data_IF_862115513980
#
_entry.id   IF_862115513980
#
_cell.length_a   1.000
_cell.length_b   1.000
_cell.length_c   1.000
_cell.angle_alpha   90.00
_cell.angle_beta   90.00
_cell.angle_gamma   90.00
#
_symmetry.space_group_name_H-M   'P 1'
#
loop_
_entity.id
_entity.type
_entity.pdbx_description
1 polymer ?
#
# COMPACT_ATOMS: atom_id res chain seq x y z
N UNK A 1 -33.74 2.55 -58.48
CA UNK A 1 -34.64 2.09 -57.59
C UNK A 1 -34.52 2.02 -56.07
N UNK A 2 -34.95 2.94 -55.48
CA UNK A 2 -34.75 2.86 -53.91
C UNK A 2 -35.05 1.55 -53.07
N UNK A 3 -34.04 1.51 -52.37
CA UNK A 3 -34.03 -0.27 -52.05
C UNK A 3 -35.22 -0.32 -50.55
N UNK A 4 -36.11 -1.27 -51.23
CA UNK A 4 -37.16 -1.52 -50.22
C UNK A 4 -37.02 -1.30 -48.82
N UNK A 5 -35.52 -1.57 -48.40
CA UNK A 5 -35.44 -2.22 -46.99
C UNK A 5 -35.13 -0.93 -46.00
N UNK A 6 -34.51 0.49 -46.92
CA UNK A 6 -34.29 1.66 -46.69
C UNK A 6 -35.64 2.51 -45.92
N UNK A 7 -37.05 2.10 -46.58
CA UNK A 7 -38.08 2.07 -45.87
C UNK A 7 -38.51 1.39 -44.68
N UNK A 8 -38.41 0.26 -44.49
CA UNK A 8 -38.57 -0.60 -43.53
C UNK A 8 -38.17 -0.62 -41.99
N UNK A 9 -36.92 0.12 -42.33
CA UNK A 9 -36.08 -0.12 -41.10
C UNK A 9 -36.82 0.95 -40.37
N UNK A 10 -36.96 2.07 -40.83
CA UNK A 10 -37.38 3.19 -40.10
C UNK A 10 -38.66 2.91 -39.30
N UNK A 11 -39.44 2.13 -40.13
CA UNK A 11 -40.75 1.92 -39.82
C UNK A 11 -40.70 0.65 -38.44
N UNK A 12 -39.82 -0.37 -38.67
CA UNK A 12 -39.65 -1.36 -37.56
C UNK A 12 -39.28 -0.69 -36.25
N UNK A 13 -38.22 0.19 -36.31
CA UNK A 13 -37.27 0.66 -35.11
C UNK A 13 -38.57 1.97 -34.33
N UNK A 14 -39.63 2.51 -35.47
CA UNK A 14 -40.67 3.46 -34.85
C UNK A 14 -41.66 2.70 -33.84
N UNK A 15 -42.43 1.28 -34.35
CA UNK A 15 -42.91 0.79 -33.78
C UNK A 15 -42.10 -0.33 -33.08
N UNK A 16 -40.82 -0.56 -32.56
CA UNK A 16 -40.70 -1.49 -31.40
C UNK A 16 -39.60 -0.65 -30.69
N UNK A 17 -39.42 0.80 -30.90
CA UNK A 17 -38.95 1.59 -30.34
C UNK A 17 -38.18 1.72 -28.88
N UNK A 18 -39.20 1.33 -28.18
CA UNK A 18 -39.34 0.99 -26.44
C UNK A 18 -37.98 -0.30 -26.27
N UNK A 19 -38.28 -1.34 -27.30
CA UNK A 19 -37.33 -2.45 -26.89
C UNK A 19 -35.68 -2.24 -27.68
N UNK A 20 -35.94 -1.58 -28.41
CA UNK A 20 -34.20 -1.07 -28.83
C UNK A 20 -33.96 0.57 -28.31
N UNK A 21 -34.67 1.12 -27.34
CA UNK A 21 -34.22 1.99 -26.67
C UNK A 21 -34.02 1.04 -25.19
N UNK A 22 -34.48 0.53 -24.58
CA UNK A 22 -34.25 -0.49 -23.21
C UNK A 22 -32.54 -1.32 -23.50
N UNK A 23 -32.80 -1.64 -24.87
CA UNK A 23 -31.32 -2.66 -25.15
C UNK A 23 -30.46 -1.51 -25.22
N UNK A 24 -30.48 -0.21 -25.96
CA UNK A 24 -29.61 0.82 -26.07
C UNK A 24 -29.43 1.03 -24.57
N UNK A 25 -29.78 1.50 -23.91
CA UNK A 25 -29.95 1.84 -22.15
C UNK A 25 -28.90 0.55 -22.08
N UNK A 26 -29.42 -0.15 -21.71
CA UNK A 26 -28.42 -1.58 -20.96
C UNK A 26 -27.47 -1.49 -21.62
N UNK A 27 -27.48 -1.82 -22.83
CA UNK A 27 -25.39 -1.76 -23.53
C UNK A 27 -25.08 -0.58 -23.32
N UNK A 28 -25.38 0.51 -23.05
CA UNK A 28 -24.16 1.77 -22.75
C UNK A 28 -24.02 2.14 -21.64
N UNK A 29 -24.96 1.43 -20.54
CA UNK A 29 -25.34 1.67 -19.50
C UNK A 29 -24.07 0.53 -18.80
N UNK A 30 -23.84 -0.65 -19.40
CA UNK A 30 -22.66 -1.57 -19.08
C UNK A 30 -21.40 -1.04 -19.63
N UNK A 31 -21.50 -0.53 -20.87
CA UNK A 31 -20.19 -0.30 -21.34
C UNK A 31 -19.95 0.72 -20.24
N UNK A 32 -20.34 1.52 -20.30
CA UNK A 32 -20.28 2.98 -18.92
C UNK A 32 -19.58 2.69 -17.71
N UNK A 33 -19.91 1.58 -16.98
CA UNK A 33 -20.34 1.16 -15.57
C UNK A 33 -18.56 0.19 -15.90
N UNK A 34 -18.25 -0.79 -16.68
CA UNK A 34 -17.12 -1.40 -16.88
C UNK A 34 -15.75 0.00 -17.37
N UNK A 35 -16.02 0.55 -18.32
CA UNK A 35 -14.91 1.43 -18.73
C UNK A 35 -14.35 2.32 -17.97
N UNK A 36 -15.74 2.85 -16.84
CA UNK A 36 -15.71 3.52 -15.88
C UNK A 36 -14.71 3.00 -14.49
N UNK A 37 -14.67 1.59 -14.64
CA UNK A 37 -14.10 1.15 -13.30
C UNK A 37 -12.97 0.51 -14.08
N UNK A 38 -12.32 0.11 -15.06
CA UNK A 38 -11.30 0.17 -15.65
C UNK A 38 -10.12 1.23 -15.79
N UNK A 39 -10.89 2.65 -16.25
CA UNK A 39 -10.04 3.64 -15.82
C UNK A 39 -9.56 3.93 -14.86
N UNK A 40 -10.94 3.91 -13.47
CA UNK A 40 -10.33 3.87 -12.19
C UNK A 40 -9.30 3.23 -11.85
N UNK A 41 -9.37 2.24 -11.80
CA UNK A 41 -8.57 1.02 -11.40
C UNK A 41 -7.54 1.12 -12.22
N UNK A 42 -6.55 1.53 -13.05
CA UNK A 42 -5.61 1.59 -13.91
C UNK A 42 -4.96 2.86 -13.65
N UNK A 43 -5.69 4.07 -13.06
CA UNK A 43 -5.55 5.10 -12.01
C UNK A 43 -4.61 4.74 -10.99
N UNK A 44 -5.55 4.15 -10.24
CA UNK A 44 -4.97 3.87 -8.50
C UNK A 44 -3.81 2.41 -9.16
N UNK A 45 -3.82 1.89 -9.61
CA UNK A 45 -2.68 1.18 -9.95
C UNK A 45 -1.02 1.89 -10.71
N UNK A 46 -1.52 2.67 -11.28
CA UNK A 46 -0.16 3.80 -11.80
C UNK A 46 0.04 4.88 -10.84
N UNK A 47 -0.67 5.34 -10.02
CA UNK A 47 -0.52 6.31 -8.89
C UNK A 47 -0.05 4.89 -7.39
N UNK A 48 -0.26 4.16 -7.81
CA UNK A 48 0.38 2.68 -6.44
C UNK A 48 2.33 2.91 -7.22
N UNK A 49 2.03 2.45 -8.11
CA UNK A 49 3.44 2.75 -8.91
C UNK A 49 4.45 3.40 -8.80
N UNK A 50 3.35 4.54 -9.13
CA UNK A 50 4.33 6.00 -8.64
C UNK A 50 4.83 6.38 -7.35
N UNK A 51 4.10 6.20 -7.02
CA UNK A 51 4.48 6.15 -4.89
C UNK A 51 5.84 5.12 -4.97
N UNK A 52 6.54 4.82 -4.90
CA UNK A 52 7.56 3.99 -5.07
C UNK A 52 8.82 4.63 -5.30
N UNK A 53 8.78 5.10 -5.97
CA UNK A 53 9.79 6.17 -6.93
C UNK A 53 9.54 7.66 -6.41
N UNK A 54 8.45 8.16 -5.75
CA UNK A 54 7.99 9.54 -5.24
C UNK A 54 8.12 9.47 -3.76
N UNK A 55 8.08 8.44 -3.18
CA UNK A 55 8.27 8.20 -1.64
C UNK A 55 9.65 7.75 -1.46
N UNK A 56 10.23 7.24 -2.30
CA UNK A 56 11.81 6.21 -2.43
C UNK A 56 11.45 5.10 -1.36
N UNK A 57 10.20 3.97 -1.37
CA UNK A 57 9.85 2.82 -0.96
C UNK A 57 10.91 1.97 -0.84
N UNK A 58 11.07 1.35 0.16
CA UNK A 58 12.91 0.35 0.24
C UNK A 58 12.49 -0.69 -0.55
N UNK A 59 13.83 -1.47 -1.06
CA UNK A 59 13.77 -2.61 -1.63
C UNK A 59 13.88 -3.81 -0.80
N UNK A 60 13.71 -3.57 0.74
CA UNK A 60 12.96 -4.49 1.53
C UNK A 60 13.50 -4.00 3.04
N UNK A 61 13.61 -4.78 3.85
CA UNK A 61 14.39 -4.64 5.60
C UNK A 61 14.37 -5.14 6.09
N UNK A 62 16.06 -5.40 7.21
CA UNK A 62 16.02 -6.61 7.92
C UNK A 62 16.40 -5.64 9.31
N UNK A 63 16.35 -6.98 10.48
CA UNK A 63 16.32 -6.51 11.94
C UNK A 63 17.68 -6.98 12.25
N UNK A 64 18.42 -6.36 13.17
CA UNK A 64 19.35 -6.82 14.11
C UNK A 64 18.87 -7.05 15.71
N UNK A 65 19.76 -8.06 16.05
CA UNK A 65 19.99 -8.14 17.11
C UNK A 65 20.28 -7.15 18.26
N UNK A 66 20.71 -6.10 17.64
CA UNK A 66 21.32 -4.83 18.22
C UNK A 66 21.51 -3.67 17.47
N UNK A 67 21.85 -2.83 17.78
CA UNK A 67 22.03 -1.74 17.17
C UNK A 67 23.71 -1.64 16.32
N UNK A 68 23.49 -1.28 14.93
CA UNK A 68 24.68 -1.84 14.24
C UNK A 68 25.30 -0.63 14.25
N UNK A 69 26.38 -0.80 14.40
CA UNK A 69 27.95 0.32 14.47
C UNK A 69 28.42 0.81 13.10
N UNK A 70 28.48 1.99 12.96
CA UNK A 70 28.88 2.56 11.61
C UNK A 70 29.65 1.69 10.89
N UNK A 71 30.33 0.81 11.34
CA UNK A 71 31.74 -0.27 10.46
C UNK A 71 30.57 -1.05 10.16
N UNK A 72 29.59 -1.59 10.82
CA UNK A 72 28.88 -2.69 9.85
C UNK A 72 28.12 -2.15 9.46
N UNK A 73 27.92 -0.79 9.03
CA UNK A 73 26.86 -0.41 8.29
C UNK A 73 27.46 -0.50 6.57
N UNK A 74 28.78 0.31 7.15
CA UNK A 74 29.73 0.80 5.85
C UNK A 74 29.92 -0.53 5.07
N UNK A 75 29.88 -2.10 5.89
CA UNK A 75 30.46 -2.90 5.39
C UNK A 75 29.51 -3.35 4.63
N UNK A 76 28.19 -3.28 5.13
CA UNK A 76 26.62 -3.98 4.45
C UNK A 76 26.35 -3.25 3.15
N UNK A 77 26.61 -2.01 2.94
CA UNK A 77 26.78 -0.99 1.90
C UNK A 77 27.74 -1.11 0.80
N UNK A 78 28.66 -2.08 1.32
CA UNK A 78 30.18 -2.62 -0.06
C UNK A 78 29.07 -3.57 -0.60
N UNK A 79 28.31 -4.19 -0.28
CA UNK A 79 27.78 -5.17 -0.80
C UNK A 79 26.48 -4.99 -1.80
N UNK A 80 26.26 -3.52 -2.04
CA UNK A 80 25.95 -3.03 -3.30
C UNK A 80 24.58 -2.41 -3.10
N UNK A 81 24.52 -2.19 -1.86
CA UNK A 81 23.59 -1.52 -1.17
C UNK A 81 23.36 -0.10 -0.43
N UNK A 82 22.33 0.78 -0.34
CA UNK A 82 22.21 2.17 0.33
C UNK A 82 21.60 1.53 2.03
N UNK A 83 21.97 1.70 3.13
CA UNK A 83 20.72 1.26 3.89
C UNK A 83 20.42 2.78 4.95
N UNK A 84 19.29 2.50 5.18
CA UNK A 84 18.97 3.28 6.16
C UNK A 84 18.14 2.95 7.52
N UNK A 85 18.44 3.32 8.81
CA UNK A 85 17.75 3.24 10.09
C UNK A 85 16.66 3.48 10.24
N UNK A 86 15.73 2.29 10.49
CA UNK A 86 14.00 2.31 10.00
C UNK A 86 14.13 2.26 11.65
N UNK A 87 14.42 2.16 12.78
CA UNK A 87 13.82 2.08 14.37
C UNK A 87 12.71 2.29 14.34
N UNK A 88 11.36 1.12 15.42
CA UNK A 88 10.48 1.39 15.82
C UNK A 88 10.38 0.84 17.31
N UNK A 89 9.47 1.34 17.75
CA UNK A 89 9.08 0.62 18.96
C UNK A 89 7.49 0.18 18.87
N UNK A 90 6.89 -0.89 19.55
CA UNK A 90 5.82 -1.40 19.24
C UNK A 90 5.34 -0.81 20.95
N UNK A 91 4.20 -0.44 20.97
CA UNK A 91 3.36 -0.53 22.06
C UNK A 91 1.82 -0.50 22.52
N UNK A 92 1.36 -0.81 23.33
CA UNK A 92 0.15 -0.65 23.45
C UNK A 92 -0.43 -0.17 23.17
N UNK A 93 -2.01 0.23 23.00
CA UNK A 93 -2.99 1.50 22.60
C UNK A 93 -3.90 0.84 23.85
N UNK A 94 -4.35 1.69 25.20
CA UNK A 94 -5.30 1.14 26.23
C UNK A 94 -6.92 1.74 25.73
N UNK A 95 -6.71 2.14 24.64
CA UNK A 95 -8.09 3.26 24.40
C UNK A 95 -9.29 2.51 23.44
N UNK A 96 -8.43 1.64 22.90
CA UNK A 96 -8.49 1.02 21.47
C UNK A 96 -8.03 -0.48 21.26
N UNK A 97 -7.53 -0.77 22.61
CA UNK A 97 -7.13 -2.53 22.15
C UNK A 97 -6.97 -2.64 21.23
N UNK A 98 -5.23 -1.76 20.70
CA UNK A 98 -4.55 -2.31 19.51
C UNK A 98 -3.12 -2.30 20.30
N UNK A 99 -2.30 -2.19 19.11
CA UNK A 99 -0.87 -1.98 19.39
C UNK A 99 -0.72 -1.37 18.15
N UNK A 100 0.36 -0.18 18.50
CA UNK A 100 1.37 0.96 17.41
C UNK A 100 2.57 0.62 17.45
N UNK A 101 2.98 0.54 15.98
CA UNK A 101 4.39 0.49 15.67
C UNK A 101 4.88 2.68 15.50
N UNK A 102 5.51 2.42 16.22
CA UNK A 102 6.03 3.88 16.40
C UNK A 102 7.61 4.03 15.52
N UNK A 103 7.33 4.82 14.58
CA UNK A 103 8.79 4.94 13.71
C UNK A 103 9.62 6.63 14.66
N UNK A 104 10.62 6.49 14.30
CA UNK A 104 11.34 7.89 14.08
C UNK A 104 11.02 8.87 12.37
N UNK A 105 11.56 10.37 12.59
CA UNK A 105 10.78 11.05 11.46
C UNK A 105 11.49 9.86 9.83
N UNK A 106 11.03 10.06 8.77
CA UNK A 106 11.63 9.39 7.39
C UNK A 106 11.33 10.79 6.90
N UNK A 107 12.58 10.63 6.02
CA UNK A 107 12.93 12.42 5.01
C UNK A 107 13.71 11.35 3.58
N UNK A 108 14.07 10.30 3.95
CA UNK A 108 14.89 9.80 3.11
C UNK A 108 14.55 8.42 2.45
N UNK A 109 14.05 7.35 2.98
CA UNK A 109 13.28 6.29 2.35
C UNK A 109 11.91 6.47 2.88
N UNK A 110 10.93 5.22 2.55
CA UNK A 110 9.72 5.30 3.32
C UNK A 110 8.88 6.64 3.34
N UNK A 111 9.56 8.02 2.94
CA UNK A 111 8.86 8.92 3.07
C UNK A 111 7.38 8.76 3.56
N UNK A 112 7.01 9.47 4.47
CA UNK A 112 5.72 9.57 5.07
C UNK A 112 4.94 10.94 4.32
N UNK A 113 3.88 10.32 3.90
CA UNK A 113 2.36 11.01 3.34
C UNK A 113 1.84 12.08 4.40
N UNK A 114 1.59 13.06 4.57
CA UNK A 114 1.11 13.94 5.13
C UNK A 114 -0.60 13.50 4.80
N UNK A 115 -1.22 13.14 5.28
CA UNK A 115 -2.95 13.20 4.52
C UNK A 115 -4.10 14.26 5.10
N UNK A 116 -3.56 14.79 6.50
CA UNK A 116 -4.71 15.88 7.63
C UNK A 116 -3.92 16.05 8.12
N UNK A 117 -4.04 17.29 8.68
CA UNK A 117 -3.22 18.05 10.14
C UNK A 117 -2.01 18.45 9.97
N UNK A 118 -0.86 18.04 10.73
CA UNK A 118 0.43 18.76 10.68
C UNK A 118 1.35 17.60 11.35
N UNK A 119 2.59 17.14 10.86
CA UNK A 119 3.24 16.29 11.72
C UNK A 119 3.42 16.61 12.85
N UNK A 120 4.18 16.08 13.68
CA UNK A 120 5.02 16.12 15.14
C UNK A 120 6.00 16.99 15.06
N UNK A 121 5.40 18.22 16.30
CA UNK A 121 7.02 19.06 16.27
C UNK A 121 7.38 19.04 18.06
N UNK A 122 6.81 18.26 18.82
CA UNK A 122 7.24 17.87 20.34
C UNK A 122 6.92 16.78 20.55
N UNK A 123 7.56 16.54 21.48
CA UNK A 123 7.61 15.17 22.31
C UNK A 123 6.42 14.50 22.54
N UNK A 124 5.57 15.26 23.35
CA UNK A 124 3.80 14.70 23.34
C UNK A 124 3.32 14.81 22.16
N UNK A 125 3.26 14.59 20.45
CA UNK A 125 2.55 14.73 19.38
C UNK A 125 3.17 13.20 18.84
N UNK A 126 1.88 13.07 18.35
CA UNK A 126 2.22 11.88 17.54
C UNK A 126 1.15 12.08 15.94
N UNK A 127 1.72 11.24 15.02
CA UNK A 127 1.09 11.78 14.05
C UNK A 127 0.65 9.43 13.17
N UNK A 128 -0.56 9.41 13.28
CA UNK A 128 -0.81 8.24 13.04
C UNK A 128 -1.41 7.64 11.74
N UNK A 129 -1.07 6.65 11.35
CA UNK A 129 -2.35 6.27 10.04
C UNK A 129 -3.52 6.48 9.93
N UNK A 130 -3.78 6.91 9.09
CA UNK A 130 -5.38 7.15 8.57
C UNK A 130 -6.26 6.26 8.56
N UNK A 131 -5.88 4.81 7.96
CA UNK A 131 -7.06 4.11 8.64
C UNK A 131 -7.12 3.41 9.50
N UNK A 132 -5.85 3.43 10.29
CA UNK A 132 -6.02 3.07 11.67
C UNK A 132 -6.70 3.95 12.80
N UNK A 133 -6.55 5.62 12.20
CA UNK A 133 -7.22 6.38 12.45
C UNK A 133 -8.96 6.19 12.54
N UNK A 134 -9.38 5.50 11.03
CA UNK A 134 -10.72 5.92 10.58
C UNK A 134 -11.00 4.69 11.28
N UNK A 135 -10.39 3.20 11.27
CA UNK A 135 -10.98 1.86 12.08
C UNK A 135 -11.41 2.25 13.48
N UNK A 136 -10.61 3.79 14.19
CA UNK A 136 -11.14 3.37 15.58
C UNK A 136 -11.85 4.59 16.08
N UNK A 137 -11.99 5.17 15.26
CA UNK A 137 -13.05 6.81 14.96
C UNK A 137 -12.02 7.86 15.78
N UNK A 138 -10.66 7.66 15.68
CA UNK A 138 -9.47 8.48 16.13
C UNK A 138 -9.56 9.95 15.03
N UNK A 139 -9.32 11.09 15.21
CA UNK A 139 -9.01 12.42 14.66
C UNK A 139 -8.14 13.26 14.97
N UNK A 140 -7.64 14.33 14.21
CA UNK A 140 -6.84 14.93 14.84
C UNK A 140 -7.26 16.01 15.24
N UNK A 141 -6.59 16.54 16.86
CA UNK A 141 -6.82 16.76 18.22
C UNK A 141 -7.38 15.85 19.12
N UNK A 142 -7.46 14.68 19.13
CA UNK A 142 -7.61 13.75 20.06
C UNK A 142 -6.44 13.13 20.74
N UNK A 143 -6.26 13.07 22.04
CA UNK A 143 -5.82 12.18 22.88
C UNK A 143 -5.79 10.69 22.76
N UNK A 144 -4.18 9.79 22.44
CA UNK A 144 -4.13 8.61 22.51
C UNK A 144 -2.92 8.12 23.52
N UNK A 145 -3.59 7.08 24.22
CA UNK A 145 -3.27 6.64 25.57
C UNK A 145 -1.94 5.58 24.78
N UNK A 146 -0.63 5.53 24.58
CA UNK A 146 0.15 4.88 24.47
C UNK A 146 1.48 4.22 25.08
N UNK A 147 1.09 2.48 25.45
CA UNK A 147 1.70 2.72 26.87
C UNK A 147 1.76 3.24 28.02
N UNK A 148 2.51 4.06 28.69
CA UNK A 148 2.45 4.75 29.77
C UNK A 148 2.16 6.31 29.32
N UNK A 149 2.29 6.79 28.22
CA UNK A 149 1.88 8.14 27.75
C UNK A 149 0.69 8.36 26.99
N UNK A 150 -0.14 9.61 27.51
CA UNK A 150 -0.60 9.96 26.96
C UNK A 150 -0.38 11.07 25.48
N UNK A 151 -0.83 10.83 24.40
CA UNK A 151 0.37 11.46 23.09
C UNK A 151 -1.16 12.53 22.50
N UNK A 152 -0.29 13.44 21.94
CA UNK A 152 -1.92 14.39 20.99
C UNK A 152 -1.67 13.98 19.70
N UNK A 153 -2.53 13.63 18.82
CA UNK A 153 -2.75 13.26 17.72
C UNK A 153 -3.00 14.55 16.95
N UNK A 154 -1.62 15.26 16.29
CA UNK A 154 -1.55 16.34 15.51
C UNK A 154 -2.20 15.81 13.83
N UNK A 155 -1.58 14.70 13.39
CA UNK A 155 -1.78 14.23 11.94
C UNK A 155 -2.06 12.97 11.45
N UNK A 156 -2.95 12.98 10.46
CA UNK A 156 -3.02 11.65 9.68
C UNK A 156 -2.21 11.41 8.89
N UNK A 157 -1.71 10.21 9.07
CA UNK A 157 -0.24 10.16 7.42
C UNK A 157 -0.87 8.72 6.83
N UNK A 158 -0.05 8.64 5.68
CA UNK A 158 -0.25 7.46 5.02
C UNK A 158 1.42 7.28 5.27
N UNK A 159 2.18 5.78 5.57
CA UNK A 159 3.63 5.67 5.66
C UNK A 159 3.62 4.85 4.52
N UNK A 160 4.67 5.05 3.55
CA UNK A 160 4.43 4.59 1.83
C UNK A 160 5.08 3.20 1.91
N UNK A 161 5.73 2.21 3.35
CA UNK A 161 6.12 1.00 3.00
C UNK A 161 4.83 0.47 3.62
N UNK A 162 3.72 0.90 4.11
CA UNK A 162 2.48 0.55 4.69
C UNK A 162 1.01 0.88 3.96
N UNK A 163 1.20 0.00 2.75
CA UNK A 163 -0.30 0.18 1.90
C UNK A 163 -1.28 -0.41 2.30
N UNK A 164 -0.80 -1.23 2.94
CA UNK A 164 -2.08 -2.51 4.18
C UNK A 164 -1.31 -2.57 5.50
N UNK A 165 -1.81 -2.66 6.84
CA UNK A 165 -1.84 -2.61 7.97
C UNK A 165 -1.43 -3.58 8.10
N UNK A 166 -0.50 -4.23 7.84
CA UNK A 166 0.07 -5.72 8.25
C UNK A 166 0.73 -6.23 9.10
N UNK A 167 0.92 -6.36 10.63
CA UNK A 167 1.84 -6.32 11.97
C UNK A 167 2.82 -7.54 11.57
N UNK A 168 2.35 -8.69 10.82
CA UNK A 168 3.35 -9.14 10.22
C UNK A 168 3.33 -9.76 9.28
N UNK A 169 4.42 -10.32 8.31
CA UNK A 169 4.77 -10.76 6.67
C UNK A 169 3.94 -12.08 6.81
N UNK A 170 3.79 -12.76 7.66
CA UNK A 170 2.96 -14.42 7.75
C UNK A 170 1.42 -14.11 7.94
N UNK A 171 0.94 -12.91 8.67
CA UNK A 171 -0.28 -12.79 8.36
C UNK A 171 -1.12 -12.96 7.28
N UNK A 172 -2.11 -13.79 7.04
CA UNK A 172 -2.94 -14.17 5.94
C UNK A 172 -3.88 -12.94 5.95
N UNK A 173 -4.14 -11.87 6.78
CA UNK A 173 -5.12 -10.66 6.48
C UNK A 173 -4.45 -9.39 7.24
N UNK A 174 -4.78 -8.19 7.52
CA UNK A 174 -4.39 -7.13 8.07
C UNK A 174 -5.48 -6.63 8.77
N UNK A 175 -5.34 -6.44 10.15
CA UNK A 175 -6.61 -5.92 10.82
C UNK A 175 -6.29 -4.10 11.10
N UNK A 176 -6.70 -2.96 11.04
CA UNK A 176 -6.14 -2.08 11.06
C UNK A 176 -7.29 -1.46 11.99
N UNK A 177 -7.97 -2.19 12.78
CA UNK A 177 -8.43 -1.85 14.35
C UNK A 177 -7.68 -2.57 15.11
N UNK A 178 -6.83 -3.45 15.25
CA UNK A 178 -5.87 -3.75 16.14
C UNK A 178 -4.50 -3.66 15.71
N UNK A 179 -4.07 -3.01 14.70
CA UNK A 179 -2.74 -2.77 14.46
C UNK A 179 -2.47 -1.44 13.86
N UNK A 180 -1.91 -0.25 14.01
CA UNK A 180 -1.95 0.83 13.57
C UNK A 180 -0.01 1.18 13.32
N UNK A 181 0.36 2.08 12.27
CA UNK A 181 1.51 2.86 12.48
C UNK A 181 1.32 4.26 12.76
N UNK A 182 2.46 4.48 13.14
CA UNK A 182 2.52 6.00 13.22
C UNK A 182 4.11 6.63 13.41
N UNK A 183 4.37 8.53 13.37
CA UNK A 183 5.15 9.01 13.38
C UNK A 183 5.21 9.48 14.77
N UNK A 184 6.69 9.47 15.66
CA UNK A 184 6.88 10.74 16.30
C UNK A 184 8.33 11.58 15.81
N UNK A 185 8.34 12.71 16.96
CA UNK A 185 9.55 13.31 16.32
C UNK A 185 10.94 12.66 17.15
N UNK A 186 12.05 12.57 17.09
CA UNK A 186 13.21 11.67 17.58
C UNK A 186 12.90 12.39 19.34
N UNK A 187 13.01 13.62 20.02
CA UNK A 187 12.85 13.79 21.02
C UNK A 187 11.31 13.00 22.03
N UNK A 188 10.74 12.57 20.91
CA UNK A 188 9.12 11.97 21.32
C UNK A 188 9.55 10.59 21.29
N UNK A 189 10.23 9.61 20.46
CA UNK A 189 10.49 8.80 20.19
C UNK A 189 11.77 8.35 21.87
N UNK A 190 12.25 9.02 21.87
CA UNK A 190 13.24 9.07 22.61
C UNK A 190 13.00 8.74 24.42
N UNK A 191 11.58 9.64 24.57
CA UNK A 191 10.49 9.23 25.73
C UNK A 191 9.78 8.03 25.82
N UNK A 192 9.90 7.02 24.26
CA UNK A 192 9.16 5.64 25.08
C UNK A 192 10.57 4.67 25.40
N UNK A 193 9.79 3.55 25.72
CA UNK A 193 10.32 2.57 26.67
C UNK A 193 11.79 2.03 25.67
N UNK A 194 12.99 2.40 25.92
CA UNK A 194 14.50 1.58 25.05
C UNK A 194 14.23 0.43 24.95
N UNK A 195 13.81 -0.42 26.13
CA UNK A 195 13.68 -1.88 25.92
C UNK A 195 12.63 -2.96 25.31
N UNK A 196 12.02 -2.31 24.14
CA UNK A 196 11.67 -2.32 23.08
C UNK A 196 11.74 -1.66 21.57
N UNK A 197 13.26 -1.55 21.60
CA UNK A 197 13.69 -0.73 20.46
C UNK A 197 13.91 -1.72 19.35
N UNK A 198 13.16 -1.84 18.08
CA UNK A 198 13.51 -2.87 16.83
C UNK A 198 14.72 -2.32 16.01
N UNK A 199 15.74 -2.82 15.64
CA UNK A 199 16.83 -1.97 15.39
C UNK A 199 16.64 -2.25 13.92
N UNK A 200 15.68 -2.30 13.38
CA UNK A 200 15.11 -2.45 11.47
C UNK A 200 15.86 -1.39 10.70
N UNK A 201 16.16 -1.85 9.51
CA UNK A 201 17.01 -1.04 8.55
C UNK A 201 16.33 -1.33 7.06
N UNK A 202 15.74 -0.24 6.57
CA UNK A 202 15.40 -0.57 5.34
C UNK A 202 16.84 -0.65 4.18
N UNK A 203 16.86 -1.02 3.07
CA UNK A 203 17.92 -1.04 2.29
C UNK A 203 17.30 -0.25 0.76
N UNK A 204 17.83 -0.17 -0.16
CA UNK A 204 17.63 0.45 -1.64
C UNK A 204 19.17 -0.75 -2.12
N UNK A 205 18.68 -0.96 -3.53
CA UNK A 205 19.86 -1.86 -4.01
C UNK A 205 20.05 -0.24 -5.09
N UNK A 206 21.75 -0.46 -4.91
CA UNK A 206 22.19 1.01 -5.60
C UNK A 206 22.41 0.71 -7.54
N UNK A 207 22.11 -0.78 -7.65
CA UNK A 207 21.50 -1.00 -9.20
C UNK A 207 20.36 -2.22 -8.93
N UNK A 208 19.41 -1.27 -8.74
CA UNK A 208 17.88 -2.41 -8.91
C UNK A 208 17.98 -3.23 -9.83
N UNK A 209 17.12 -4.49 -9.21
CA UNK A 209 16.59 -5.77 -10.20
C UNK A 209 15.53 -5.08 -11.55
N UNK A 210 15.62 -5.69 -12.40
CA UNK A 210 15.13 -5.74 -13.54
C UNK A 210 14.07 -6.57 -13.73
N UNK A 211 13.94 -7.38 -12.92
CA UNK A 211 12.55 -8.59 -12.70
C UNK A 211 12.49 -9.26 -11.92
N UNK A 212 11.46 -9.80 -11.42
CA UNK A 212 11.37 -10.56 -9.81
C UNK A 212 12.32 -11.62 -10.16
N UNK A 213 12.87 -12.58 -10.70
CA UNK A 213 13.79 -13.64 -10.63
C UNK A 213 15.17 -12.74 -10.21
N UNK A 214 15.96 -11.63 -10.91
CA UNK A 214 17.01 -10.93 -10.67
C UNK A 214 16.91 -10.80 -8.95
N UNK A 215 15.12 -9.97 -9.03
CA UNK A 215 15.14 -9.48 -7.41
C UNK A 215 15.69 -10.45 -6.11
N UNK A 216 14.84 -11.58 -6.42
CA UNK A 216 14.99 -12.97 -5.58
C UNK A 216 16.43 -13.82 -5.33
N UNK A 217 17.10 -13.20 -6.73
CA UNK A 217 18.86 -13.78 -6.19
C UNK A 217 19.41 -13.01 -5.76
N UNK A 218 18.92 -11.48 -6.05
CA UNK A 218 19.99 -10.44 -5.11
C UNK A 218 19.67 -10.55 -3.77
N UNK A 219 18.24 -10.56 -3.40
CA UNK A 219 17.73 -11.06 -1.95
C UNK A 219 18.31 -11.64 -1.28
N UNK A 220 18.45 -12.95 -1.55
CA UNK A 220 19.19 -13.95 -1.11
C UNK A 220 20.73 -14.46 -1.11
N UNK A 221 21.47 -13.61 -1.99
CA UNK A 221 22.62 -13.17 -2.03
C UNK A 221 22.78 -12.11 -0.99
N UNK A 222 22.07 -11.10 -1.02
CA UNK A 222 22.49 -9.88 0.16
C UNK A 222 22.08 -10.99 1.51
N UNK A 223 21.14 -11.54 1.82
CA UNK A 223 20.81 -12.05 2.99
C UNK A 223 22.29 -13.20 3.38
N UNK A 224 22.31 -13.65 2.53
CA UNK A 224 23.79 -14.69 3.26
C UNK A 224 25.10 -13.63 3.46
N UNK A 225 25.55 -12.41 2.44
CA UNK A 225 26.38 -11.39 3.19
C UNK A 225 26.06 -10.62 4.51
N UNK A 226 25.23 -11.00 4.22
CA UNK A 226 24.37 -10.07 5.89
C UNK A 226 24.42 -10.57 6.79
N UNK A 227 23.84 -12.11 7.00
CA UNK A 227 24.33 -13.09 7.78
C UNK A 227 25.74 -13.34 8.29
N UNK A 228 27.01 -12.69 7.58
CA UNK A 228 28.25 -12.60 8.05
C UNK A 228 28.75 -11.36 8.74
N UNK A 229 27.68 -10.26 9.14
CA UNK A 229 28.05 -9.23 9.48
C UNK A 229 27.12 -8.84 11.13
N UNK A 230 25.86 -9.60 11.19
CA UNK A 230 25.57 -9.86 12.39
C UNK A 230 24.61 -10.96 12.94
N UNK A 231 24.00 -10.76 13.73
CA UNK A 231 22.49 -11.47 14.18
C UNK A 231 21.70 -10.94 13.78
N UNK A 232 20.91 -11.65 12.32
CA UNK A 232 19.27 -11.07 11.73
C UNK A 232 18.33 -11.88 12.40
N UNK A 233 17.82 -10.50 13.21
CA UNK A 233 15.75 -11.08 13.58
C UNK A 233 15.25 -11.30 13.13
N UNK A 234 14.77 -10.71 11.65
CA UNK A 234 14.24 -10.05 10.81
C UNK A 234 14.98 -10.19 9.30
N UNK A 235 14.30 -10.42 7.77
CA UNK A 235 14.64 -10.03 6.69
C UNK A 235 13.56 -10.04 5.79
N UNK A 236 12.98 -8.72 5.19
CA UNK A 236 11.76 -9.28 4.42
C UNK A 236 12.26 -8.08 3.34
N UNK A 237 12.60 -8.89 2.21
CA UNK A 237 12.91 -8.17 0.99
C UNK A 237 11.50 -7.37 0.73
N UNK A 238 11.47 -6.59 -0.34
CA UNK A 238 10.06 -6.06 -0.96
C UNK A 238 8.95 -7.21 -1.33
N UNK A 239 9.37 -7.46 -2.41
CA UNK A 239 8.60 -8.87 -2.93
C UNK A 239 7.81 -9.72 -2.26
N UNK A 240 7.96 -9.69 -1.00
CA UNK A 240 7.52 -10.54 -0.12
C UNK A 240 6.66 -9.85 1.09
N UNK A 241 7.15 -8.59 0.86
CA UNK A 241 6.63 -7.57 2.03
C UNK A 241 4.91 -7.10 1.89
N UNK A 242 3.82 -7.98 2.80
CA UNK A 242 2.59 -7.66 2.29
C UNK A 242 2.15 -6.57 3.23
N UNK A 243 2.89 -5.62 3.25
CA UNK A 243 2.09 -4.17 4.23
C UNK A 243 2.69 -3.48 2.44
N UNK A 244 3.86 -3.55 2.07
CA UNK A 244 4.02 -2.63 0.65
C UNK A 244 3.18 -3.38 -0.53
N UNK A 245 3.39 -4.68 -0.78
CA UNK A 245 2.76 -5.33 -1.84
C UNK A 245 1.01 -5.38 -2.24
N UNK A 246 0.18 -6.02 -0.96
CA UNK A 246 -1.00 -6.21 -1.20
C UNK A 246 -1.93 -5.49 -1.92
N UNK A 247 -1.71 -3.88 -1.71
CA UNK A 247 -2.72 -3.38 -2.52
C UNK A 247 -2.39 -3.26 -3.73
N UNK A 248 -1.56 -3.26 -4.50
CA UNK A 248 -0.94 -3.52 -5.49
C UNK A 248 -1.57 -5.01 -6.18
N UNK A 249 -1.23 -5.85 -5.68
CA UNK A 249 -1.67 -7.47 -5.76
C UNK A 249 -3.18 -7.59 -5.89
N UNK A 250 -3.94 -6.68 -4.92
CA UNK A 250 -5.10 -6.42 -4.99
C UNK A 250 -6.18 -6.11 -5.80
N UNK A 251 -5.35 -4.92 -6.47
CA UNK A 251 -6.01 -4.15 -7.60
C UNK A 251 -5.15 -4.79 -8.95
N UNK A 252 -4.49 -5.43 -8.87
CA UNK A 252 -3.98 -6.04 -9.92
C UNK A 252 -5.01 -7.27 -10.28
N UNK A 253 -5.30 -8.44 -9.11
CA UNK A 253 -6.27 -9.03 -9.21
C UNK A 253 -7.79 -8.65 -9.75
N UNK A 254 -8.16 -7.11 -9.64
CA UNK A 254 -9.31 -6.92 -9.29
C UNK A 254 -9.67 -6.49 -10.86
N UNK A 255 -8.55 -5.94 -11.48
CA UNK A 255 -8.23 -5.59 -13.02
C UNK A 255 -8.39 -6.87 -13.77
N UNK A 256 -7.95 -8.34 -13.48
CA UNK A 256 -8.16 -9.35 -14.34
C UNK A 256 -9.19 -9.73 -14.18
N UNK A 257 -10.13 -9.48 -13.33
CA UNK A 257 -11.98 -10.23 -12.84
C UNK A 257 -12.40 -9.22 -13.60
N UNK A 258 -12.29 -8.11 -13.82
CA UNK A 258 -13.39 -6.97 -14.27
C UNK A 258 -13.02 -6.60 -16.00
N UNK A 259 -11.38 -7.39 -16.15
CA UNK A 259 -11.34 -7.83 -17.70
C UNK A 259 -12.03 -9.19 -18.01
N UNK A 260 -12.20 -9.84 -17.56
CA UNK A 260 -12.62 -10.80 -17.96
C UNK A 260 -14.11 -11.07 -17.69
N UNK A 261 -15.13 -10.01 -17.08
CA UNK A 261 -16.36 -9.65 -17.18
C UNK A 261 -16.30 -9.41 -18.14
N UNK A 262 -15.67 -8.13 -19.01
CA UNK A 262 -16.03 -7.36 -19.64
C UNK A 262 -16.23 -8.65 -21.44
N UNK A 263 -15.18 -9.26 -21.07
CA UNK A 263 -15.17 -10.28 -22.32
C UNK A 263 -16.58 -11.22 -22.40
N UNK A 264 -17.17 -11.76 -21.33
CA UNK A 264 -18.12 -12.19 -21.02
C UNK A 264 -19.41 -11.08 -21.48
N UNK A 265 -19.46 -10.32 -21.15
CA UNK A 265 -20.52 -9.32 -21.32
C UNK A 265 -20.45 -8.88 -23.36
N UNK A 266 -19.43 -8.99 -23.78
CA UNK A 266 -19.29 -8.49 -24.93
C UNK A 266 -19.80 -9.94 -25.80
N UNK A 267 -19.20 -10.90 -25.38
CA UNK A 267 -19.81 -12.26 -25.76
C UNK A 267 -21.31 -12.62 -25.88
N UNK A 268 -22.15 -12.28 -24.50
CA UNK A 268 -23.36 -11.90 -24.67
C UNK A 268 -23.78 -11.33 -25.56
N UNK A 269 -23.44 -10.34 -25.22
CA UNK A 269 -24.18 -8.55 -26.19
C UNK A 269 -23.99 -9.62 -27.80
N UNK A 270 -22.77 -9.86 -28.32
CA UNK A 270 -22.63 -10.36 -29.58
C UNK A 270 -23.81 -11.58 -30.18
N UNK A 271 -23.93 -12.79 -28.63
CA UNK A 271 -24.65 -13.68 -29.47
C UNK A 271 -26.53 -12.72 -29.39
N UNK A 272 -26.90 -11.95 -28.40
CA UNK A 272 -27.99 -11.78 -28.34
C UNK A 272 -28.22 -10.88 -29.89
N UNK A 273 -26.88 -10.35 -30.09
CA UNK A 273 -27.48 -9.62 -31.82
C UNK A 273 -27.11 -10.71 -32.57
N UNK A 274 -26.52 -11.60 -32.74
CA UNK A 274 -26.55 -12.77 -33.53
C UNK A 274 -27.98 -13.28 -33.60
N UNK A 275 -28.86 -13.37 -32.91
CA UNK A 275 -30.14 -13.78 -32.80
C UNK A 275 -31.66 -12.62 -33.49
N UNK A 276 -31.02 -11.56 -33.03
CA UNK A 276 -32.13 -10.68 -33.46
C UNK A 276 -32.02 -10.13 -34.87
#
# INVERSE_FOLDING_TARGET
MKNPLNKRLPRELKSEFGKYLVLFIFLAGMIALVSGFLVADGSMLKAYEQSFEKYNIEDGNFELDEEASDGTLQKIEQDGVTVYPNYYIEEETKDVDSTIRIFKPRTDVDKVCLMQGKMPEKADEIAIDRMYADNNELKVGDDLKVGKQSLKITGLVALSDYSALFSNTSDMMFDATKFGVAIMTEDGFATLDDTHIHYSYAWKYNDPPKNDTEAKTMGEDFLKKLAKRGTIVNYIPEFVNQAIIFTGDDMGGDSAMFTAFLYIVVAIIAFVFAIT
#
